data_IF_480659039461
#
_entry.id   IF_480659039461
#
_cell.length_a   1.000
_cell.length_b   1.000
_cell.length_c   1.000
_cell.angle_alpha   90.00
_cell.angle_beta   90.00
_cell.angle_gamma   90.00
#
_symmetry.space_group_name_H-M   'P 1'
#
loop_
_entity.id
_entity.type
_entity.pdbx_description
1 polymer ?
#
# COMPACT_ATOMS: atom_id res chain seq x y z
N UNK A 1 -23.24 67.67 -14.20
CA UNK A 1 -22.52 68.62 -13.17
C UNK A 1 -23.93 68.56 -11.94
N UNK A 2 -23.50 68.48 -10.98
CA UNK A 2 -22.19 68.00 -9.87
C UNK A 2 -22.64 67.70 -8.64
N UNK A 3 -21.87 66.66 -8.11
CA UNK A 3 -21.42 66.67 -6.32
C UNK A 3 -21.21 67.80 -5.77
N UNK A 4 -22.09 67.67 -4.45
CA UNK A 4 -21.29 66.78 -3.40
C UNK A 4 -22.06 66.30 -2.08
N UNK A 5 -21.26 64.75 -1.67
CA UNK A 5 -20.02 65.27 -0.70
C UNK A 5 -20.44 65.56 0.97
N UNK A 6 -20.12 64.73 2.10
CA UNK A 6 -19.22 64.66 2.56
C UNK A 6 -19.58 65.49 4.32
N UNK A 7 -19.05 64.59 5.89
CA UNK A 7 -18.86 65.16 6.79
C UNK A 7 -20.22 65.08 7.80
N UNK A 8 -20.15 63.80 8.68
CA UNK A 8 -19.13 63.42 10.04
C UNK A 8 -19.49 62.67 11.05
N UNK A 9 -18.79 61.78 11.34
CA UNK A 9 -18.54 61.21 12.27
C UNK A 9 -19.45 60.63 13.50
N UNK A 10 -19.71 59.49 14.42
CA UNK A 10 -18.59 58.59 14.87
C UNK A 10 -19.62 57.83 15.51
N UNK A 11 -18.62 56.88 16.16
CA UNK A 11 -18.71 55.44 16.67
C UNK A 11 -19.37 54.02 16.54
N UNK A 12 -18.71 53.57 15.85
CA UNK A 12 -19.28 51.59 15.94
C UNK A 12 -18.53 51.35 17.10
N UNK A 13 -18.99 50.50 18.14
CA UNK A 13 -18.46 49.72 18.80
C UNK A 13 -16.98 48.55 18.77
N UNK A 14 -16.41 48.60 19.96
CA UNK A 14 -15.25 47.40 19.79
C UNK A 14 -15.57 46.34 19.69
N UNK A 15 -14.69 45.11 18.64
CA UNK A 15 -14.60 44.09 18.79
C UNK A 15 -14.52 43.28 19.82
N UNK A 16 -15.35 42.25 20.20
CA UNK A 16 -14.85 40.76 21.61
C UNK A 16 -13.84 40.46 21.66
N UNK A 17 -13.42 40.23 22.71
CA UNK A 17 -11.56 40.10 23.13
C UNK A 17 -11.12 38.48 22.85
N UNK A 18 -10.55 38.32 22.16
CA UNK A 18 -9.86 36.71 21.78
C UNK A 18 -9.51 36.17 23.12
N UNK A 19 -10.12 35.69 23.86
CA UNK A 19 -9.62 34.51 24.89
C UNK A 19 -9.06 33.70 24.37
N UNK A 20 -7.99 33.24 24.63
CA UNK A 20 -6.46 32.42 24.35
C UNK A 20 -7.28 31.61 25.02
N UNK A 21 -7.29 30.31 25.49
CA UNK A 21 -6.64 29.50 26.35
C UNK A 21 -6.34 27.66 25.43
N UNK A 22 -5.18 27.60 26.13
CA UNK A 22 -4.93 26.27 25.53
C UNK A 22 -5.67 25.17 25.82
N UNK A 23 -6.39 24.37 24.97
CA UNK A 23 -6.61 23.37 24.98
C UNK A 23 -6.35 21.92 23.96
N UNK A 24 -5.33 21.53 24.89
CA UNK A 24 -4.49 20.54 24.52
C UNK A 24 -5.42 19.27 24.90
N UNK A 25 -5.89 18.52 24.43
CA UNK A 25 -6.96 17.01 24.22
C UNK A 25 -6.03 15.87 23.82
N UNK A 26 -5.45 15.01 24.55
CA UNK A 26 -4.92 13.75 24.36
C UNK A 26 -6.12 12.75 24.19
N UNK A 27 -5.95 12.40 23.11
CA UNK A 27 -6.61 11.22 22.73
C UNK A 27 -6.40 10.16 23.73
N UNK A 28 -7.85 9.99 24.17
CA UNK A 28 -8.03 8.28 24.55
C UNK A 28 -7.61 7.23 23.67
N UNK A 29 -6.61 6.69 24.36
CA UNK A 29 -6.12 5.26 24.24
C UNK A 29 -7.27 3.81 24.86
N UNK A 30 -8.20 3.68 23.82
CA UNK A 30 -8.71 2.29 24.60
C UNK A 30 -8.32 1.13 24.69
N UNK A 31 -8.58 1.17 25.92
CA UNK A 31 -7.97 -0.28 26.76
C UNK A 31 -8.59 -1.16 25.82
N UNK A 32 -7.56 -2.73 25.16
CA UNK A 32 -7.79 -3.66 25.11
C UNK A 32 -7.43 -4.37 26.32
N UNK A 33 -8.53 -5.16 27.14
CA UNK A 33 -8.75 -5.81 27.64
C UNK A 33 -7.12 -6.78 28.12
N UNK A 34 -5.90 -6.46 29.09
CA UNK A 34 -5.32 -7.08 29.64
C UNK A 34 -5.74 -7.98 30.42
N UNK A 35 -5.47 -9.65 30.40
CA UNK A 35 -6.11 -10.42 30.98
C UNK A 35 -4.77 -10.59 32.09
N UNK A 36 -4.74 -9.50 33.32
CA UNK A 36 -4.20 -9.85 34.58
C UNK A 36 -3.69 -11.09 35.36
N UNK A 37 -2.71 -11.71 34.60
CA UNK A 37 -2.57 -13.10 35.58
C UNK A 37 -1.59 -12.30 37.01
N UNK A 38 -2.33 -13.07 37.72
CA UNK A 38 -2.00 -12.54 39.50
C UNK A 38 -0.83 -13.08 39.90
N UNK A 39 0.36 -12.15 40.25
CA UNK A 39 1.57 -12.55 41.14
C UNK A 39 0.97 -12.28 42.39
N UNK A 40 0.89 -13.29 43.43
CA UNK A 40 1.11 -13.25 44.42
C UNK A 40 1.89 -14.56 45.02
N UNK A 41 2.99 -14.59 45.41
CA UNK A 41 3.54 -14.94 46.40
C UNK A 41 3.34 -16.24 47.44
N UNK A 42 4.39 -17.48 47.37
CA UNK A 42 4.84 -17.89 48.62
C UNK A 42 4.23 -19.30 49.18
N UNK A 43 5.08 -20.39 48.92
CA UNK A 43 5.23 -21.40 50.23
C UNK A 43 4.25 -22.36 49.53
N UNK A 44 4.81 -23.33 49.01
CA UNK A 44 5.03 -24.83 50.28
C UNK A 44 5.73 -25.28 49.82
N UNK A 45 7.37 -26.13 49.89
CA UNK A 45 8.08 -26.78 50.01
C UNK A 45 7.19 -28.23 50.62
N UNK A 46 6.94 -29.17 50.27
CA UNK A 46 6.88 -30.40 51.29
C UNK A 46 7.30 -31.65 50.30
N UNK A 47 8.24 -32.08 51.40
CA UNK A 47 8.87 -33.91 50.71
C UNK A 47 7.91 -34.41 51.62
N UNK A 48 7.23 -35.28 51.03
CA UNK A 48 6.86 -36.62 52.02
C UNK A 48 6.94 -37.69 51.02
N UNK A 49 7.40 -38.86 51.10
CA UNK A 49 6.98 -40.03 50.37
C UNK A 49 6.12 -40.62 51.20
N UNK A 50 5.01 -41.18 50.36
CA UNK A 50 4.02 -42.83 50.50
C UNK A 50 3.59 -43.61 49.89
N UNK A 51 3.32 -44.76 48.89
CA UNK A 51 2.82 -45.58 48.39
C UNK A 51 1.33 -45.67 47.88
N UNK A 52 1.61 -45.97 46.64
CA UNK A 52 0.39 -46.68 45.52
C UNK A 52 -0.77 -46.92 46.31
N UNK A 53 -1.36 -46.24 44.75
CA UNK A 53 -3.19 -47.15 44.91
C UNK A 53 -3.01 -46.50 43.40
N UNK A 54 -3.61 -47.85 42.60
CA UNK A 54 -4.15 -47.45 41.13
C UNK A 54 -4.88 -46.23 40.92
N UNK A 55 -4.52 -45.60 40.16
CA UNK A 55 -5.32 -44.50 39.51
C UNK A 55 -5.12 -44.03 37.98
N UNK A 56 -6.33 -44.02 36.93
CA UNK A 56 -5.91 -43.78 35.68
C UNK A 56 -5.11 -43.10 35.63
N UNK A 57 -4.73 -42.71 34.55
CA UNK A 57 -3.30 -41.60 34.13
C UNK A 57 -3.91 -40.29 34.37
N UNK A 58 -3.37 -39.51 35.15
CA UNK A 58 -3.29 -38.41 35.33
C UNK A 58 -3.54 -37.45 34.22
N UNK A 59 -5.05 -36.45 34.14
CA UNK A 59 -4.82 -35.48 33.39
C UNK A 59 -3.47 -34.63 32.69
N UNK A 60 -3.00 -35.28 31.46
CA UNK A 60 -1.69 -34.89 31.46
C UNK A 60 -1.47 -33.28 32.08
N UNK A 61 -0.50 -32.73 32.29
CA UNK A 61 -0.44 -31.19 32.57
C UNK A 61 -0.20 -30.51 31.26
N UNK A 62 -0.57 -29.35 31.43
CA UNK A 62 -1.14 -28.64 30.05
C UNK A 62 0.49 -28.86 29.38
N UNK A 63 0.61 -29.88 28.33
CA UNK A 63 1.78 -29.67 28.01
C UNK A 63 2.62 -29.30 27.49
N UNK A 64 3.52 -28.08 27.92
CA UNK A 64 4.01 -26.63 27.37
C UNK A 64 5.10 -27.38 25.82
N UNK A 65 4.25 -25.86 25.31
CA UNK A 65 4.17 -26.31 23.77
C UNK A 65 5.86 -26.86 22.88
N UNK A 66 6.20 -27.57 22.74
CA UNK A 66 7.72 -28.13 22.12
C UNK A 66 8.11 -26.82 21.20
N UNK A 67 7.33 -26.20 20.34
CA UNK A 67 7.73 -25.52 19.72
C UNK A 67 8.08 -23.78 19.79
N UNK A 68 9.12 -23.47 19.85
CA UNK A 68 10.41 -21.78 20.07
C UNK A 68 8.47 -21.07 20.22
N UNK A 69 9.06 -20.00 20.70
CA UNK A 69 8.10 -18.85 21.18
C UNK A 69 7.71 -18.45 19.62
N UNK A 70 9.13 -18.04 18.78
CA UNK A 70 8.88 -16.99 17.35
C UNK A 70 7.85 -17.92 16.20
N UNK A 71 8.50 -19.30 16.61
CA UNK A 71 7.91 -19.83 15.14
C UNK A 71 6.43 -20.31 15.50
N UNK A 72 5.71 -20.09 16.87
CA UNK A 72 4.61 -20.13 16.96
C UNK A 72 3.79 -19.17 16.12
N UNK A 73 2.70 -20.13 15.54
CA UNK A 73 1.57 -19.39 14.46
C UNK A 73 0.84 -17.94 14.93
N UNK A 74 0.64 -18.02 16.43
CA UNK A 74 0.01 -16.91 16.75
C UNK A 74 1.12 -15.79 17.38
N UNK A 75 2.52 -15.70 17.70
CA UNK A 75 3.04 -15.01 17.47
C UNK A 75 3.63 -14.63 16.22
N UNK A 76 3.60 -15.67 15.18
CA UNK A 76 3.79 -15.01 13.75
C UNK A 76 2.87 -13.96 13.31
N UNK A 77 1.51 -14.47 13.78
CA UNK A 77 0.52 -13.74 13.57
C UNK A 77 0.48 -12.05 14.07
N UNK A 78 1.22 -11.94 15.34
CA UNK A 78 1.24 -10.36 16.13
C UNK A 78 2.20 -9.97 15.78
N UNK A 79 3.23 -10.71 14.93
CA UNK A 79 4.85 -9.61 15.03
C UNK A 79 4.45 -9.28 13.12
N UNK A 80 3.27 -10.24 12.42
CA UNK A 80 3.02 -9.66 10.83
C UNK A 80 2.21 -8.59 11.13
N UNK A 81 0.36 -8.92 11.93
CA UNK A 81 -0.27 -7.62 11.98
C UNK A 81 0.53 -6.10 12.73
N UNK A 82 1.29 -6.18 13.71
CA UNK A 82 2.25 -4.92 13.86
C UNK A 82 3.25 -4.29 13.43
N UNK A 83 3.82 -5.46 12.57
CA UNK A 83 5.08 -4.74 11.66
C UNK A 83 4.22 -3.95 10.40
N UNK A 84 5.12 -3.08 9.81
CA UNK A 84 4.90 -2.21 8.41
C UNK A 84 4.95 -3.04 7.65
N UNK A 85 4.49 -3.06 6.40
CA UNK A 85 3.45 -2.73 5.78
C UNK A 85 2.06 -2.96 6.18
N UNK A 86 2.26 -4.24 6.32
CA UNK A 86 0.84 -5.69 7.02
C UNK A 86 0.00 -5.12 8.14
N UNK A 87 0.13 -3.82 9.02
CA UNK A 87 -0.43 -3.41 9.46
C UNK A 87 -1.51 -2.18 9.55
N UNK A 88 -1.19 -2.53 8.44
CA UNK A 88 -2.35 -1.25 7.35
C UNK A 88 -3.83 -1.86 6.98
N UNK A 89 -3.31 -2.89 6.94
CA UNK A 89 -4.97 -3.84 6.73
C UNK A 89 -5.49 -4.91 7.47
N UNK A 90 -4.50 -4.58 9.01
CA UNK A 90 -5.56 -4.76 10.40
C UNK A 90 -6.50 -3.61 10.90
N UNK A 91 -6.21 -2.42 10.13
CA UNK A 91 -6.85 -0.98 10.74
C UNK A 91 -8.24 -1.51 10.23
N UNK A 92 -9.22 -0.70 11.68
CA UNK A 92 -10.93 -1.39 11.26
C UNK A 92 -11.09 -0.33 10.50
N UNK A 93 -10.88 0.94 10.74
CA UNK A 93 -11.10 2.22 9.67
C UNK A 93 -10.86 1.73 7.92
N UNK A 94 -12.03 1.74 7.36
CA UNK A 94 -11.74 2.03 6.01
C UNK A 94 -10.79 3.02 5.39
N UNK A 95 -11.52 4.10 5.31
CA UNK A 95 -11.20 5.39 5.09
C UNK A 95 -9.29 5.34 5.45
N UNK A 96 -9.07 5.00 6.25
CA UNK A 96 -7.81 5.08 6.92
C UNK A 96 -6.93 4.31 6.28
N UNK A 97 -7.42 3.06 5.74
CA UNK A 97 -6.72 1.71 4.80
C UNK A 97 -6.40 2.15 3.54
N UNK A 98 -7.82 2.73 2.97
CA UNK A 98 -7.40 3.27 1.24
C UNK A 98 -6.50 4.57 1.03
N UNK A 99 -6.97 5.57 2.02
CA UNK A 99 -5.79 6.66 2.17
C UNK A 99 -4.16 6.27 2.09
N UNK A 100 -3.76 5.15 3.29
CA UNK A 100 -2.46 4.83 3.16
C UNK A 100 -2.02 3.92 2.12
N UNK A 101 -2.55 3.44 1.20
CA UNK A 101 -2.40 3.19 -0.21
C UNK A 101 -2.23 4.29 -1.33
N UNK A 102 -3.61 4.92 -1.25
CA UNK A 102 -3.05 6.45 -1.92
C UNK A 102 -1.95 6.99 -1.80
N UNK A 103 -1.98 7.21 -0.86
CA UNK A 103 -0.85 8.26 -0.26
C UNK A 103 0.61 7.66 -1.18
N UNK A 104 0.83 6.60 -0.79
CA UNK A 104 2.15 5.75 -1.05
C UNK A 104 1.88 5.49 -2.58
N UNK A 105 0.63 5.05 -3.02
CA UNK A 105 0.37 4.84 -4.69
C UNK A 105 0.97 6.36 -5.30
N UNK A 106 0.25 7.46 -4.89
CA UNK A 106 0.51 9.11 -5.22
C UNK A 106 1.85 9.23 -4.96
N UNK A 107 2.95 9.00 -4.32
CA UNK A 107 3.93 9.46 -3.62
C UNK A 107 4.79 8.72 -5.03
N UNK A 108 4.51 7.62 -5.34
CA UNK A 108 5.21 6.42 -6.23
C UNK A 108 5.41 7.72 -7.93
N UNK A 109 3.72 7.44 -8.03
CA UNK A 109 3.19 8.43 -9.12
C UNK A 109 3.92 9.65 -9.59
N UNK A 110 4.07 10.32 -8.05
CA UNK A 110 4.73 12.14 -8.43
C UNK A 110 6.39 11.66 -8.61
N UNK A 111 7.02 11.05 -7.50
CA UNK A 111 8.72 10.66 -7.15
C UNK A 111 8.81 10.09 -8.70
N UNK A 112 8.48 9.18 -9.39
CA UNK A 112 8.95 7.90 -10.01
C UNK A 112 8.03 7.79 -11.07
N UNK A 113 7.31 7.86 -11.12
CA UNK A 113 5.96 8.01 -12.61
C UNK A 113 6.27 9.17 -13.17
N UNK A 114 6.33 10.31 -13.13
CA UNK A 114 6.21 11.50 -13.79
C UNK A 114 7.74 12.04 -14.17
N UNK A 115 8.35 11.74 -13.41
CA UNK A 115 9.76 11.54 -14.16
C UNK A 115 10.16 10.76 -15.45
N UNK A 116 10.14 9.50 -15.12
CA UNK A 116 9.70 8.64 -15.90
C UNK A 116 8.89 8.75 -16.97
N UNK A 117 7.73 9.02 -17.30
CA UNK A 117 6.86 9.48 -18.51
C UNK A 117 6.88 10.59 -19.18
N UNK A 118 7.69 11.41 -18.63
CA UNK A 118 8.40 12.69 -18.98
C UNK A 118 9.20 12.65 -20.42
N UNK A 119 10.57 11.67 -19.58
CA UNK A 119 11.30 11.36 -20.41
C UNK A 119 11.31 10.15 -21.28
N UNK A 120 10.04 9.57 -21.37
CA UNK A 120 9.38 8.89 -22.43
C UNK A 120 8.93 8.98 -23.58
N UNK A 121 7.77 10.20 -23.51
CA UNK A 121 7.09 10.99 -24.13
C UNK A 121 7.98 11.27 -24.97
N UNK A 122 7.65 11.18 -26.84
CA UNK A 122 7.84 12.03 -27.46
C UNK A 122 7.13 13.41 -27.42
N UNK A 123 7.64 14.51 -27.09
CA UNK A 123 7.21 16.01 -26.98
C UNK A 123 6.04 16.15 -25.84
N UNK A 124 6.40 15.94 -24.72
CA UNK A 124 5.22 15.78 -23.92
C UNK A 124 3.98 17.29 -23.82
N UNK A 125 4.90 18.40 -24.26
CA UNK A 125 3.81 19.42 -24.35
C UNK A 125 2.55 19.14 -25.36
N UNK A 126 2.62 18.43 -26.37
CA UNK A 126 1.75 17.97 -27.21
C UNK A 126 0.66 16.93 -26.63
N UNK A 127 1.42 16.16 -25.93
CA UNK A 127 0.52 15.08 -24.99
C UNK A 127 0.81 14.65 -23.63
N UNK A 128 0.08 15.62 -22.99
CA UNK A 128 0.00 15.70 -21.44
C UNK A 128 -0.54 14.51 -20.97
N UNK A 129 -1.87 14.39 -21.92
CA UNK A 129 -2.89 13.16 -21.40
C UNK A 129 -1.95 12.12 -20.88
N UNK A 130 -1.22 11.11 -22.16
CA UNK A 130 -0.37 10.06 -22.64
C UNK A 130 0.37 10.13 -21.24
N UNK A 131 1.22 10.92 -21.20
CA UNK A 131 2.11 11.37 -19.91
C UNK A 131 1.55 11.06 -18.24
N UNK A 132 0.57 11.74 -18.12
CA UNK A 132 -0.54 11.38 -17.07
C UNK A 132 -1.23 9.85 -17.16
N UNK A 133 -1.28 9.41 -18.03
CA UNK A 133 -2.42 8.04 -17.87
C UNK A 133 -1.09 7.14 -17.53
N UNK A 134 0.45 6.94 -18.33
CA UNK A 134 1.66 6.13 -18.47
C UNK A 134 1.77 6.12 -17.01
N UNK A 135 2.04 7.77 -16.25
CA UNK A 135 2.44 7.99 -14.91
C UNK A 135 1.77 7.11 -14.31
N UNK A 136 0.37 7.50 -14.20
CA UNK A 136 -0.58 6.79 -13.48
C UNK A 136 -0.83 5.15 -13.54
N UNK A 137 -0.70 4.76 -14.70
CA UNK A 137 -0.60 2.96 -14.81
C UNK A 137 0.81 2.63 -14.06
N UNK A 138 2.15 3.02 -14.23
CA UNK A 138 2.70 3.23 -13.57
C UNK A 138 2.40 3.01 -11.64
N UNK A 139 1.79 3.73 -11.16
CA UNK A 139 1.83 3.87 -9.80
C UNK A 139 0.54 2.71 -9.35
N UNK A 140 -0.23 2.36 -10.80
CA UNK A 140 -1.14 1.17 -10.03
C UNK A 140 -0.46 0.38 -9.85
N UNK A 141 0.10 -0.06 -11.38
CA UNK A 141 1.13 -1.40 -10.97
C UNK A 141 1.65 -1.64 -9.78
N UNK A 142 2.31 -0.27 -9.29
CA UNK A 142 3.23 -0.95 -8.34
C UNK A 142 2.45 -0.83 -7.16
N UNK A 143 1.02 -0.52 -6.66
CA UNK A 143 0.23 -0.66 -5.26
C UNK A 143 -0.64 -1.89 -6.06
N UNK A 144 -0.81 -2.77 -7.01
CA UNK A 144 -1.48 -3.63 -7.30
C UNK A 144 0.02 -5.08 -6.68
N UNK A 145 1.33 -4.48 -6.83
CA UNK A 145 2.07 -5.24 -6.60
C UNK A 145 2.54 -5.93 -5.35
N UNK A 146 2.24 -4.41 -4.65
CA UNK A 146 2.22 -4.19 -2.61
C UNK A 146 1.28 -4.81 -2.07
N UNK A 147 -0.14 -4.58 -2.73
CA UNK A 147 -1.18 -5.31 -2.18
C UNK A 147 -1.35 -6.96 -1.85
N UNK A 148 -0.87 -7.44 -3.44
CA UNK A 148 -0.54 -8.67 -3.24
C UNK A 148 0.74 -9.47 -2.53
N UNK A 149 1.47 -8.92 -2.07
CA UNK A 149 2.66 -9.42 -0.99
C UNK A 149 1.89 -9.15 -0.15
N UNK A 150 1.63 -8.09 0.58
CA UNK A 150 0.35 -8.10 1.58
C UNK A 150 -0.31 -9.12 1.64
N UNK A 151 -1.28 -9.52 0.91
CA UNK A 151 -2.24 -10.59 0.64
C UNK A 151 -1.67 -11.93 0.96
N UNK A 152 -0.33 -12.24 0.34
CA UNK A 152 0.47 -13.03 0.64
C UNK A 152 0.88 -13.70 1.93
N UNK A 153 1.20 -12.32 2.49
CA UNK A 153 1.78 -12.61 4.17
C UNK A 153 1.01 -12.98 4.76
N UNK A 154 -0.48 -12.33 4.26
CA UNK A 154 -1.67 -12.64 5.40
C UNK A 154 -2.23 -14.25 5.37
N UNK A 155 -2.12 -14.65 3.64
CA UNK A 155 -2.54 -16.09 3.30
C UNK A 155 -2.07 -16.48 3.95
N UNK A 156 -0.58 -16.63 3.96
CA UNK A 156 0.45 -17.98 4.58
C UNK A 156 0.00 -17.71 6.08
N UNK A 157 0.31 -16.90 7.01
CA UNK A 157 0.02 -16.85 8.55
C UNK A 157 -1.16 -17.59 8.58
N UNK A 158 -2.28 -17.20 7.94
CA UNK A 158 -3.70 -17.34 8.11
C UNK A 158 -3.82 -18.84 7.50
N UNK A 159 -3.43 -19.76 7.17
CA UNK A 159 -3.22 -20.79 6.55
C UNK A 159 -2.47 -21.82 7.75
N UNK A 160 -1.42 -21.41 8.13
CA UNK A 160 -0.69 -21.73 9.41
C UNK A 160 -1.40 -21.91 10.68
N UNK A 161 -2.27 -20.76 11.11
CA UNK A 161 -3.49 -20.78 12.23
C UNK A 161 -4.15 -21.56 11.69
N UNK A 162 -5.17 -21.77 10.46
CA UNK A 162 -5.71 -22.84 10.58
C UNK A 162 -5.21 -24.31 9.98
N UNK A 163 -4.13 -24.72 9.83
CA UNK A 163 -3.48 -25.93 10.05
C UNK A 163 -3.08 -26.83 11.32
N UNK A 164 -3.46 -27.90 11.15
CA UNK A 164 -3.32 -29.11 12.26
C UNK A 164 -1.81 -29.18 13.02
N UNK A 165 -1.59 -29.05 11.99
CA UNK A 165 0.33 -29.40 12.15
C UNK A 165 1.00 -27.93 11.84
N UNK A 166 2.33 -27.79 12.65
CA UNK A 166 2.99 -27.08 12.86
C UNK A 166 4.92 -27.80 12.62
N UNK A 167 5.35 -27.41 11.74
CA UNK A 167 6.88 -27.34 11.29
C UNK A 167 7.49 -26.55 12.05
N UNK A 168 8.31 -26.75 12.84
CA UNK A 168 8.98 -25.81 13.26
C UNK A 168 10.22 -26.72 13.61
N UNK A 169 11.67 -25.97 13.87
CA UNK A 169 13.04 -25.91 14.12
C UNK A 169 13.57 -26.06 15.29
N UNK A 170 14.24 -27.29 15.71
CA UNK A 170 14.25 -27.03 17.28
C UNK A 170 15.54 -26.74 17.53
N UNK A 171 16.12 -26.53 16.46
CA UNK A 171 18.16 -26.88 16.33
C UNK A 171 18.28 -27.09 14.96
N UNK A 172 19.34 -26.08 14.48
CA UNK A 172 19.56 -26.05 13.02
C UNK A 172 20.15 -26.99 12.55
N UNK A 173 20.58 -26.85 11.14
CA UNK A 173 21.06 -27.99 9.94
C UNK A 173 20.73 -28.89 9.82
N UNK A 174 19.61 -29.70 10.66
CA UNK A 174 18.72 -31.07 10.98
C UNK A 174 17.38 -30.53 10.53
N UNK A 175 16.64 -31.73 9.64
CA UNK A 175 15.39 -31.43 9.60
C UNK A 175 14.29 -31.24 10.23
N UNK A 176 13.38 -30.16 9.86
CA UNK A 176 12.43 -29.59 11.09
C UNK A 176 11.73 -30.86 11.55
N UNK A 177 10.88 -30.76 12.79
CA UNK A 177 10.19 -31.39 13.86
C UNK A 177 8.68 -30.85 13.45
N UNK A 178 8.15 -31.87 12.91
CA UNK A 178 6.24 -31.57 13.08
C UNK A 178 5.43 -31.47 14.60
N UNK A 179 5.27 -30.72 14.99
CA UNK A 179 4.30 -30.97 16.07
C UNK A 179 2.51 -30.58 15.58
N UNK A 180 1.95 -31.71 15.94
CA UNK A 180 0.05 -31.75 16.27
C UNK A 180 -0.26 -31.38 17.31
N UNK A 181 -1.37 -30.01 16.61
CA UNK A 181 -1.69 -29.04 17.68
C UNK A 181 -2.93 -29.91 18.62
N UNK A 182 -2.82 -29.71 19.84
CA UNK A 182 -3.86 -29.69 21.02
C UNK A 182 -4.89 -29.69 20.54
N UNK A 183 -6.27 -29.93 20.47
CA UNK A 183 -7.73 -29.48 20.35
C UNK A 183 -7.89 -28.20 20.60
N UNK A 184 -7.67 -27.48 21.94
CA UNK A 184 -7.56 -26.69 22.68
C UNK A 184 -6.84 -25.31 21.58
N UNK A 185 -5.99 -25.67 21.26
CA UNK A 185 -4.88 -24.94 20.63
C UNK A 185 -5.09 -24.42 18.75
N UNK A 186 -5.95 -25.74 18.63
CA UNK A 186 -5.91 -25.58 17.35
C UNK A 186 -7.62 -25.00 17.53
N UNK A 187 -8.71 -25.14 18.35
CA UNK A 187 -9.97 -24.31 18.41
C UNK A 187 -9.59 -22.80 18.48
N UNK A 188 -8.73 -22.52 19.34
CA UNK A 188 -8.21 -20.70 19.97
C UNK A 188 -7.64 -20.14 18.61
N UNK A 189 -7.02 -20.85 17.95
CA UNK A 189 -6.11 -20.13 16.47
C UNK A 189 -7.66 -20.35 14.94
N UNK A 190 -8.36 -21.31 15.50
CA UNK A 190 -9.56 -21.20 14.32
C UNK A 190 -10.36 -19.87 14.73
N UNK A 191 -10.58 -20.06 15.83
CA UNK A 191 -11.28 -18.39 16.45
C UNK A 191 -10.79 -17.64 16.07
N UNK A 192 -9.20 -17.37 16.17
CA UNK A 192 -8.44 -16.11 16.04
C UNK A 192 -8.68 -16.12 14.59
N UNK A 193 -8.15 -16.96 13.61
CA UNK A 193 -7.87 -16.92 11.98
C UNK A 193 -9.62 -16.83 11.39
N UNK A 194 -10.75 -17.10 11.78
CA UNK A 194 -12.31 -16.65 11.18
C UNK A 194 -12.27 -14.97 11.94
N UNK A 195 -12.14 -15.05 12.75
CA UNK A 195 -12.66 -13.33 13.46
C UNK A 195 -11.53 -12.29 12.83
N UNK A 196 -10.88 -12.79 12.67
CA UNK A 196 -9.98 -11.52 12.59
C UNK A 196 -8.62 -11.45 11.27
N UNK A 197 -8.18 -12.56 11.03
CA UNK A 197 -7.49 -12.91 9.39
C UNK A 197 -8.58 -13.48 8.53
N UNK A 198 -9.48 -13.70 8.06
CA UNK A 198 -10.82 -13.60 7.06
C UNK A 198 -11.42 -12.59 6.73
N UNK A 199 -11.52 -11.37 7.40
CA UNK A 199 -12.43 -10.29 7.28
C UNK A 199 -10.98 -9.10 6.16
N UNK A 200 -9.84 -9.02 7.09
CA UNK A 200 -8.53 -8.97 6.01
C UNK A 200 -8.41 -8.86 5.06
N UNK A 201 -8.59 -10.66 4.96
CA UNK A 201 -8.13 -11.31 3.81
C UNK A 201 -9.45 -10.85 2.44
N UNK A 202 -10.43 -11.06 2.89
CA UNK A 202 -11.24 -10.96 2.09
C UNK A 202 -11.47 -8.86 1.28
N UNK A 203 -11.08 -8.46 2.57
CA UNK A 203 -10.65 -6.81 1.74
C UNK A 203 -9.71 -6.71 1.00
N UNK A 204 -8.56 -7.47 0.85
CA UNK A 204 -7.65 -7.12 0.16
C UNK A 204 -7.97 -8.10 -1.10
N UNK A 205 -8.80 -9.04 -1.22
CA UNK A 205 -9.32 -9.74 -2.29
C UNK A 205 -9.88 -8.65 -2.93
N UNK A 206 -10.86 -7.78 -2.64
CA UNK A 206 -11.81 -6.88 -3.43
C UNK A 206 -10.80 -5.71 -3.71
N UNK A 207 -10.09 -5.38 -3.16
CA UNK A 207 -9.02 -4.20 -3.75
C UNK A 207 -8.20 -4.68 -4.24
N UNK A 208 -7.58 -5.78 -4.41
CA UNK A 208 -6.57 -6.16 -5.17
C UNK A 208 -7.30 -6.69 -6.85
N UNK A 209 -8.69 -7.41 -6.92
CA UNK A 209 -9.65 -7.09 -8.13
C UNK A 209 -10.04 -5.83 -8.23
N UNK A 210 -10.25 -4.45 -7.49
CA UNK A 210 -10.36 -3.16 -7.75
C UNK A 210 -9.10 -2.59 -8.63
N UNK A 211 -7.68 -2.92 -7.92
CA UNK A 211 -6.43 -2.19 -8.56
C UNK A 211 -6.64 -2.95 -9.97
N UNK A 212 -6.61 -4.43 -10.25
CA UNK A 212 -6.42 -5.08 -11.39
C UNK A 212 -7.17 -4.13 -12.51
N UNK A 213 -8.70 -4.26 -12.40
CA UNK A 213 -9.54 -3.62 -12.75
C UNK A 213 -9.38 -2.27 -13.74
N UNK A 214 -8.69 -1.56 -12.60
CA UNK A 214 -8.46 -0.02 -12.72
C UNK A 214 -7.27 -0.04 -13.79
N UNK A 215 -6.33 -0.94 -13.07
CA UNK A 215 -4.70 -1.05 -14.50
C UNK A 215 -5.41 -1.19 -15.62
N UNK A 216 -6.42 -2.20 -15.56
CA UNK A 216 -7.20 -3.01 -17.32
C UNK A 216 -7.12 -1.41 -17.86
N UNK A 217 -8.32 -0.75 -17.39
CA UNK A 217 -8.85 0.58 -17.52
C UNK A 217 -8.03 1.45 -18.09
N UNK A 218 -7.05 1.86 -17.16
CA UNK A 218 -5.38 2.28 -17.39
C UNK A 218 -4.96 2.35 -18.47
N UNK A 219 -4.70 0.91 -18.96
CA UNK A 219 -4.10 0.42 -19.91
C UNK A 219 -4.84 1.02 -21.80
N UNK A 220 -6.38 0.54 -21.36
CA UNK A 220 -7.27 0.88 -22.35
C UNK A 220 -7.09 2.36 -22.77
N UNK A 221 -7.38 3.00 -21.84
CA UNK A 221 -7.09 4.40 -22.10
C UNK A 221 -5.76 4.90 -22.41
N UNK A 222 -5.10 4.17 -22.17
CA UNK A 222 -3.68 5.12 -22.78
C UNK A 222 -3.78 4.38 -24.47
N UNK A 223 -4.08 3.55 -24.70
CA UNK A 223 -4.22 2.56 -26.27
C UNK A 223 -5.05 3.57 -26.28
N UNK A 224 -6.04 4.29 -26.28
CA UNK A 224 -7.29 5.05 -26.75
C UNK A 224 -7.06 6.40 -27.03
N UNK A 225 -6.34 6.91 -26.39
CA UNK A 225 -5.42 8.20 -26.46
C UNK A 225 -4.26 8.09 -27.16
N UNK A 226 -3.65 7.09 -27.71
CA UNK A 226 -3.18 6.09 -28.31
C UNK A 226 -3.13 6.30 -29.92
N UNK A 227 -4.57 5.91 -29.82
CA UNK A 227 -5.43 5.67 -31.26
C UNK A 227 -5.54 7.31 -31.84
N UNK A 228 -5.99 7.99 -31.37
CA UNK A 228 -6.70 9.64 -31.47
C UNK A 228 -5.12 10.84 -31.66
N UNK A 229 -4.28 10.17 -31.71
CA UNK A 229 -2.91 10.97 -31.80
C UNK A 229 -2.33 11.19 -33.21
N UNK A 230 -2.94 11.49 -34.72
CA UNK A 230 -2.35 11.67 -35.43
C UNK A 230 -0.62 11.69 -35.72
N UNK A 231 0.45 11.24 -35.96
CA UNK A 231 1.57 11.79 -36.28
C UNK A 231 1.70 13.18 -37.13
N UNK A 232 0.79 12.89 -38.32
CA UNK A 232 0.75 13.68 -39.02
C UNK A 232 0.14 15.23 -39.62
N UNK A 233 -0.35 15.95 -38.25
CA UNK A 233 -0.01 17.30 -38.39
C UNK A 233 1.43 17.99 -38.53
N UNK A 234 1.56 18.66 -39.88
CA UNK A 234 2.69 18.66 -39.81
C UNK A 234 2.36 20.39 -39.16
N UNK A 235 3.71 20.36 -38.09
CA UNK A 235 3.49 22.00 -37.74
C UNK A 235 3.88 23.12 -38.53
N UNK A 236 3.31 23.89 -39.05
CA UNK A 236 3.33 24.98 -39.98
C UNK A 236 3.98 25.66 -39.06
N UNK A 237 5.34 25.48 -38.58
CA UNK A 237 6.68 26.81 -38.14
C UNK A 237 7.40 26.64 -39.02
N UNK A 238 7.88 28.03 -39.79
CA UNK A 238 8.09 28.30 -41.01
C UNK A 238 9.61 28.47 -40.61
N UNK A 239 10.42 27.74 -40.63
CA UNK A 239 11.54 27.19 -40.07
C UNK A 239 12.00 25.80 -39.23
N UNK A 240 12.59 24.93 -40.29
CA UNK A 240 12.66 23.48 -40.05
C UNK A 240 13.34 23.44 -38.31
N UNK A 241 12.61 22.71 -37.93
CA UNK A 241 13.55 22.56 -36.30
C UNK A 241 13.84 20.82 -36.78
N UNK A 242 14.30 20.26 -37.23
CA UNK A 242 14.81 19.27 -37.26
C UNK A 242 14.52 18.28 -35.79
N UNK A 243 13.35 17.39 -36.04
CA UNK A 243 13.52 16.63 -34.97
C UNK A 243 14.26 15.35 -34.56
N UNK A 244 14.73 15.10 -33.85
CA UNK A 244 15.66 13.54 -33.40
C UNK A 244 15.09 12.68 -33.98
N UNK A 245 15.31 12.20 -34.85
CA UNK A 245 15.26 10.43 -35.28
C UNK A 245 13.87 10.34 -36.36
N UNK A 246 13.65 11.64 -37.00
CA UNK A 246 13.10 11.72 -38.56
C UNK A 246 13.82 12.21 -38.90
N UNK A 247 14.04 11.70 -40.10
CA UNK A 247 14.58 11.93 -42.04
C UNK A 247 13.97 12.58 -42.54
N UNK A 248 13.95 14.05 -42.26
CA UNK A 248 12.94 15.19 -43.35
C UNK A 248 13.41 15.40 -44.61
N UNK A 249 13.16 15.03 -45.42
CA UNK A 249 13.99 15.35 -47.23
C UNK A 249 13.67 16.65 -47.41
N UNK A 250 13.74 17.66 -46.88
CA UNK A 250 13.01 18.79 -47.08
C UNK A 250 14.82 19.82 -45.99
N UNK A 251 14.79 19.00 -45.14
CA UNK A 251 15.97 19.32 -44.39
C UNK A 251 17.50 18.59 -44.90
N UNK A 252 17.41 17.86 -45.66
CA UNK A 252 18.14 17.40 -46.10
C UNK A 252 18.68 17.90 -47.58
N UNK A 253 18.02 18.48 -48.61
CA UNK A 253 17.97 19.24 -49.06
C UNK A 253 19.04 20.27 -49.15
N UNK A 254 18.39 20.60 -47.70
CA UNK A 254 19.30 22.56 -47.29
C UNK A 254 20.77 22.14 -46.87
N UNK A 255 21.31 20.77 -47.71
CA UNK A 255 22.66 20.59 -47.19
C UNK A 255 23.03 19.95 -48.73
N UNK A 256 22.19 19.54 -49.80
CA UNK A 256 22.58 19.62 -51.30
C UNK A 256 23.36 20.87 -51.64
N UNK A 257 24.61 20.83 -52.21
CA UNK A 257 25.05 22.08 -52.66
C UNK A 257 24.23 22.76 -53.66
N UNK A 258 24.20 24.31 -54.10
CA UNK A 258 23.39 25.02 -54.71
C UNK A 258 23.64 24.49 -56.45
N UNK A 259 24.36 23.49 -56.77
CA UNK A 259 24.95 22.49 -58.18
C UNK A 259 23.40 21.40 -58.87
N UNK A 260 22.14 21.77 -58.22
CA UNK A 260 21.57 20.53 -58.55
C UNK A 260 20.10 21.94 -58.71
N UNK A 261 19.79 22.96 -58.25
CA UNK A 261 18.71 23.48 -58.37
C UNK A 261 18.90 24.25 -59.30
N UNK A 262 18.62 23.74 -60.67
CA UNK A 262 18.06 24.27 -61.86
C UNK A 262 16.88 24.88 -61.95
N UNK A 263 16.63 26.63 -62.11
CA UNK A 263 15.68 27.71 -61.77
C UNK A 263 15.07 26.61 -63.29
N UNK A 264 13.39 26.34 -62.86
CA UNK A 264 12.92 26.52 -64.10
C UNK A 264 12.82 27.92 -64.86
N UNK A 265 13.34 28.08 -65.90
CA UNK A 265 13.18 29.14 -67.07
C UNK A 265 11.95 30.04 -66.98
N UNK A 266 11.74 31.20 -67.04
CA UNK A 266 11.16 31.61 -66.98
C UNK A 266 10.98 32.45 -68.71
N UNK A 267 9.39 32.40 -69.42
CA UNK A 267 9.56 32.04 -70.88
C UNK A 267 10.03 33.08 -71.65
#
# INVERSE_FOLDING_TARGET
MATPYLFLLSKSPPPPKTFLLPHQKSIPTNKILQLNSPKTSSIITCSSSSKNEGTPPPPQPPVACPVPFDQQPINEYQNLASSFPYSWASTSDLVEYYSRFFVSGACFVIFIGLPVSWFGVVNPELQPLKCVFSALSSGLCVATIAVLHIYLAWAYVGNRLLSATVEYEETGWYDGQIWVKTAEVLARDRLLGSFSVKPVLNRLKFTLVGLAASLVISVLLLVNVGSSYNPYLPSEEDGGRSVAGVYNDESARSFEPDAFCEEPGSP
#
